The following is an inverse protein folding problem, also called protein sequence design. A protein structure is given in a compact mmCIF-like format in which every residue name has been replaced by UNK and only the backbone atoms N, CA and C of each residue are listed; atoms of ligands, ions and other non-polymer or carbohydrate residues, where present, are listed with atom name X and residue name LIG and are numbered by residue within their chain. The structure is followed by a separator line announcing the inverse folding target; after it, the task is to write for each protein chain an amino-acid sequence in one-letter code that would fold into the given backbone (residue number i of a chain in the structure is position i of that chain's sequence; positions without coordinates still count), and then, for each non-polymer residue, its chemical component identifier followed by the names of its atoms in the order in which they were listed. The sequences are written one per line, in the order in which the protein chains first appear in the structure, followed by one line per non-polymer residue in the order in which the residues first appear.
data_IF_544470539895
#
_entry.id   IF_544470539895
#
_cell.length_a   1.000
_cell.length_b   1.000
_cell.length_c   1.000
_cell.angle_alpha   90.00
_cell.angle_beta   90.00
_cell.angle_gamma   90.00
#
_symmetry.space_group_name_H-M   'P 1'
#
loop_
_entity.id
_entity.type
_entity.pdbx_description
1 polymer ?
#
# COMPACT_ATOMS: atom_id res chain seq x y z
N UNK A 1 8.62 0.36 -12.22
CA UNK A 1 7.95 0.19 -10.70
C UNK A 1 6.95 -0.62 -10.39
N UNK A 2 7.20 -1.12 -9.58
CA UNK A 2 6.47 -2.39 -8.65
C UNK A 2 5.75 -1.84 -7.27
N UNK A 3 4.54 -1.86 -6.70
CA UNK A 3 4.24 -1.76 -5.27
C UNK A 3 3.81 -2.87 -4.84
N UNK A 4 4.00 -2.42 -3.24
CA UNK A 4 2.89 -3.54 -2.57
C UNK A 4 2.20 -2.83 -1.42
N UNK A 5 0.99 -3.46 -1.56
CA UNK A 5 -0.31 -2.51 -0.62
C UNK A 5 -0.59 -3.57 0.38
N UNK A 6 -0.52 -3.42 1.68
CA UNK A 6 -0.63 -4.29 2.63
C UNK A 6 -2.40 -3.48 2.91
N UNK A 7 -3.05 -4.13 3.10
CA UNK A 7 -4.32 -3.57 2.77
C UNK A 7 -5.29 -5.06 3.57
N UNK A 8 -6.36 -4.91 3.78
CA UNK A 8 -7.71 -5.48 4.45
C UNK A 8 -9.03 -5.33 3.91
N UNK A 9 -10.38 -5.96 4.08
CA UNK A 9 -11.58 -5.52 3.92
C UNK A 9 -12.31 -4.46 4.18
N UNK A 10 -13.04 -3.97 3.72
CA UNK A 10 -13.52 -2.52 3.89
C UNK A 10 -12.77 -1.60 4.03
N UNK A 11 -11.77 -1.49 3.11
CA UNK A 11 -10.62 -0.14 3.41
C UNK A 11 -11.06 0.76 2.08
N UNK A 12 -11.43 1.69 2.48
CA UNK A 12 -12.05 2.65 1.56
C UNK A 12 -10.41 3.31 1.03
N UNK A 13 -9.79 3.71 1.51
CA UNK A 13 -8.39 3.85 1.36
C UNK A 13 -7.56 3.25 0.75
N UNK A 14 -7.55 1.87 0.83
CA UNK A 14 -6.63 0.80 0.56
C UNK A 14 -7.43 0.59 -1.26
N UNK A 15 -8.60 0.61 -0.79
CA UNK A 15 -9.22 0.79 -2.62
C UNK A 15 -8.77 2.10 -3.54
N UNK A 16 -8.89 3.07 -2.43
CA UNK A 16 -8.35 4.83 -3.54
C UNK A 16 -6.60 4.19 -4.02
N UNK A 17 -5.78 3.63 -2.92
CA UNK A 17 -4.40 3.36 -3.34
C UNK A 17 -4.28 2.54 -4.63
N UNK A 18 -5.26 1.13 -4.64
CA UNK A 18 -5.14 0.75 -5.40
C UNK A 18 -5.67 0.98 -7.02
N UNK A 19 -6.53 2.27 -6.70
CA UNK A 19 -6.67 2.91 -7.85
C UNK A 19 -5.93 3.93 -8.33
N UNK A 20 -5.37 4.74 -7.60
CA UNK A 20 -4.32 5.13 -8.03
C UNK A 20 -3.17 4.84 -8.60
N UNK A 21 -2.54 3.15 -8.03
CA UNK A 21 -1.62 2.64 -8.43
C UNK A 21 -2.11 2.39 -10.06
N UNK A 22 -3.46 2.11 -10.11
CA UNK A 22 -3.75 1.26 -11.58
C UNK A 22 -3.37 2.46 -12.51
N UNK A 23 -4.38 3.55 -12.03
CA UNK A 23 -4.47 5.07 -12.85
C UNK A 23 -3.07 5.64 -13.30
N UNK A 24 -1.60 4.66 -12.72
CA UNK A 24 -0.45 5.00 -12.85
C UNK A 24 -0.10 4.21 -13.56
N UNK A 25 -0.39 3.13 -14.06
CA UNK A 25 0.20 2.29 -14.96
C UNK A 25 1.82 1.56 -14.00
N UNK A 26 1.36 1.35 -12.83
CA UNK A 26 2.09 0.83 -11.95
C UNK A 26 1.30 -0.52 -11.10
N UNK A 27 2.18 -1.70 -11.67
CA UNK A 27 1.86 -2.78 -11.30
C UNK A 27 1.92 -3.07 -9.44
N UNK A 28 1.25 -3.56 -9.27
CA UNK A 28 1.46 -3.99 -7.41
C UNK A 28 1.50 -5.21 -7.22
N UNK A 29 1.48 -5.65 -5.97
CA UNK A 29 0.74 -6.85 -5.19
C UNK A 29 -0.14 -6.29 -3.93
N UNK A 30 -1.66 -7.03 -3.96
CA UNK A 30 -1.84 -6.76 -2.96
C UNK A 30 -1.81 -7.98 -2.06
N UNK A 31 -1.37 -7.10 -0.51
CA UNK A 31 -1.70 -8.46 0.90
C UNK A 31 -2.48 -8.05 1.44
N UNK A 32 -3.76 -8.68 1.20
CA UNK A 32 -4.57 -8.75 2.43
C UNK A 32 -4.17 -9.29 3.75
N UNK A 33 -4.61 -8.43 4.54
CA UNK A 33 -4.16 -9.31 6.10
C UNK A 33 -5.18 -9.54 6.66
N UNK A 34 -6.49 -10.20 5.95
CA UNK A 34 -7.71 -10.71 6.43
C UNK A 34 -7.60 -12.14 5.45
N UNK A 35 -7.11 -12.08 4.58
CA UNK A 35 -7.23 -12.91 3.74
C UNK A 35 -5.88 -14.08 3.79
N UNK A 36 -4.82 -13.71 2.87
CA UNK A 36 -3.40 -14.86 2.41
C UNK A 36 -2.56 -14.35 3.44
N UNK A 37 -2.51 -12.72 3.85
CA UNK A 37 -1.34 -12.20 4.73
C UNK A 37 -2.33 -12.01 6.10
N UNK A 38 -0.75 -11.85 6.92
CA UNK A 38 -1.46 -11.95 8.43
C UNK A 38 -1.10 -10.69 9.11
N UNK A 39 -1.95 -9.86 9.82
CA UNK A 39 -1.35 -8.82 10.81
C UNK A 39 -0.15 -8.80 11.17
N UNK A 40 0.14 -10.26 11.65
CA UNK A 40 2.17 -10.26 12.10
C UNK A 40 2.22 -10.20 10.93
N UNK A 41 2.41 -10.51 9.60
CA UNK A 41 3.21 -10.37 8.81
C UNK A 41 3.49 -8.98 8.17
N UNK A 42 2.37 -8.04 8.44
CA UNK A 42 2.07 -6.30 8.22
C UNK A 42 3.18 -5.60 9.38
N UNK A 43 3.07 -6.33 10.52
CA UNK A 43 3.95 -5.92 11.09
C UNK A 43 5.31 -6.09 11.35
N UNK A 44 5.89 -7.31 10.79
CA UNK A 44 7.43 -7.33 10.36
C UNK A 44 7.95 -7.00 9.64
N UNK A 45 6.94 -6.35 8.35
CA UNK A 45 7.23 -5.41 7.03
C UNK A 45 7.55 -4.22 7.56
N UNK A 46 5.94 -3.85 8.51
CA UNK A 46 6.01 -2.24 9.34
C UNK A 46 5.91 -2.23 10.03
N UNK A 47 6.97 -2.39 11.29
CA UNK A 47 6.90 -2.69 13.01
C UNK A 47 5.84 -1.66 13.40
N UNK A 48 5.41 -0.29 13.00
CA UNK A 48 5.51 0.68 13.50
C UNK A 48 3.97 1.02 12.55
N UNK A 49 3.41 0.18 12.21
CA UNK A 49 2.04 0.14 10.75
C UNK A 49 1.05 0.18 12.24
N UNK A 50 0.13 1.03 12.35
CA UNK A 50 -0.89 0.87 12.90
C UNK A 50 -2.26 0.62 12.18
N UNK A 51 -2.24 1.17 10.95
CA UNK A 51 -3.30 1.63 10.29
C UNK A 51 -2.61 0.73 8.30
N UNK A 52 -3.78 0.72 7.74
CA UNK A 52 -3.76 0.24 6.67
C UNK A 52 -4.47 1.37 5.67
N UNK A 53 -4.10 1.67 4.50
CA UNK A 53 -2.79 0.89 4.01
C UNK A 53 -1.56 1.29 3.92
N UNK A 54 -0.74 0.33 3.87
CA UNK A 54 0.74 0.24 3.88
C UNK A 54 1.33 0.14 2.56
N UNK A 55 1.99 1.18 1.75
CA UNK A 55 2.57 0.80 0.73
C UNK A 55 3.72 0.80 0.44
N UNK A 56 4.38 -0.17 0.02
CA UNK A 56 5.67 0.07 -0.60
C UNK A 56 5.58 0.74 -2.09
N UNK A 57 7.37 1.30 -2.44
CA UNK A 57 7.32 1.53 -3.86
C UNK A 57 8.92 0.71 -4.40
N UNK A 58 9.05 0.07 -4.96
CA UNK A 58 10.39 -0.62 -5.77
C UNK A 58 10.94 -0.80 -3.95
N UNK A 59 10.25 -1.66 -3.44
CA UNK A 59 10.92 -2.19 -1.94
C UNK A 59 11.24 -0.71 -0.51
N UNK A 60 10.45 0.56 -1.06
CA UNK A 60 11.23 1.45 -0.22
C UNK A 60 9.63 1.58 0.38
N UNK A 61 9.22 1.83 1.49
CA UNK A 61 8.03 2.16 2.15
C UNK A 61 7.71 3.65 2.18
N UNK A 62 6.79 3.88 1.19
CA UNK A 62 6.19 4.72 0.98
C UNK A 62 4.69 5.44 2.70
N UNK A 63 4.28 4.62 2.97
CA UNK A 63 3.00 4.66 3.91
C UNK A 63 1.83 4.62 3.35
N UNK A 64 1.01 5.61 3.75
CA UNK A 64 -0.69 5.23 3.26
C UNK A 64 -0.86 6.18 2.16
N UNK A 65 -2.38 5.73 1.73
CA UNK A 65 -2.69 6.45 0.56
C UNK A 65 -2.14 7.95 0.08
N UNK A 66 -2.42 8.91 1.63
CA UNK A 66 -1.98 10.13 1.40
C UNK A 66 -0.45 10.76 0.76
N UNK A 67 0.66 9.96 1.63
CA UNK A 67 1.94 9.39 1.40
C UNK A 67 1.85 8.99 -0.25
N UNK A 68 1.26 8.16 0.00
CA UNK A 68 1.40 7.42 -1.82
C UNK A 68 0.95 9.06 -2.87
N UNK A 69 -0.34 9.00 -2.63
CA UNK A 69 -0.14 10.29 -3.66
C UNK A 69 0.54 11.44 -3.95
N UNK A 70 1.02 11.77 -2.47
CA UNK A 70 1.86 13.10 -2.82
C UNK A 70 3.32 12.48 -3.09
N UNK A 71 3.44 11.55 -3.07
CA UNK A 71 4.88 10.74 -3.42
C UNK A 71 4.60 10.56 -5.10
N UNK A 72 3.46 10.52 -5.41
CA UNK A 72 3.12 10.21 -7.03
C UNK A 72 3.07 11.43 -7.63
N UNK A 73 2.61 12.40 -6.95
CA UNK A 73 2.18 13.67 -7.60
C UNK A 73 3.73 15.05 -7.40
N UNK A 74 4.81 14.42 -6.96
CA UNK A 74 5.85 14.67 -6.97
C UNK A 74 6.68 14.42 -8.20
N UNK A 75 6.27 12.95 -8.21
CA UNK A 75 7.28 12.13 -9.43
C UNK A 75 6.90 12.84 -10.84
N UNK A 76 7.95 13.73 -11.22
CA UNK A 76 7.32 14.54 -12.47
C UNK A 76 8.56 14.13 -13.76
#
# INVERSE_FOLDING_TARGET
MKAIVWSKDQCPYCDQAKALLKSRNIEFEERNIMHDWTREQLLEAVPNARTVPQIFLDDELVGGFTELRTKLTESK
#
